data_IF_439267934800
#
_entry.id   IF_439267934800
#
_cell.length_a   1.000
_cell.length_b   1.000
_cell.length_c   1.000
_cell.angle_alpha   90.00
_cell.angle_beta   90.00
_cell.angle_gamma   90.00
#
_symmetry.space_group_name_H-M   'P 1'
#
loop_
_entity.id
_entity.type
_entity.pdbx_description
1 polymer ?
#
# COMPACT_ATOMS: atom_id res chain seq x y z
N UNK A 1 29.27 -2.19 -16.54
CA UNK A 1 28.08 -2.49 -15.38
C UNK A 1 26.74 -1.78 -16.34
N UNK A 2 25.22 -2.35 -16.34
CA UNK A 2 24.23 -1.83 -16.83
C UNK A 2 23.31 -1.14 -15.94
N UNK A 3 23.01 -0.10 -16.38
CA UNK A 3 22.32 0.57 -15.47
C UNK A 3 21.08 -0.39 -14.76
N UNK A 4 20.70 -1.43 -15.26
CA UNK A 4 19.75 -2.47 -14.68
C UNK A 4 20.19 -2.82 -13.32
N UNK A 5 21.59 -3.52 -13.65
CA UNK A 5 22.30 -4.64 -12.57
C UNK A 5 22.41 -3.49 -11.61
N UNK A 6 23.02 -2.34 -11.69
CA UNK A 6 23.00 -1.57 -10.45
C UNK A 6 21.51 -1.34 -9.93
N UNK A 7 20.54 -1.13 -10.44
CA UNK A 7 19.38 -0.91 -9.29
C UNK A 7 19.26 -2.11 -8.67
N UNK A 8 19.15 -3.48 -9.44
CA UNK A 8 18.93 -4.77 -8.45
C UNK A 8 20.32 -4.76 -7.24
N UNK A 9 21.71 -4.59 -7.40
CA UNK A 9 22.67 -4.82 -6.54
C UNK A 9 22.53 -3.53 -5.36
N UNK A 10 21.84 -2.70 -5.53
CA UNK A 10 21.44 -1.71 -3.57
C UNK A 10 20.35 -2.46 -3.07
N UNK A 11 20.56 -2.94 -1.86
CA UNK A 11 19.91 -3.57 -0.80
C UNK A 11 19.59 -2.30 -0.05
N UNK A 12 18.23 -2.52 0.10
CA UNK A 12 17.03 -1.51 1.26
C UNK A 12 17.98 -1.58 2.74
N UNK A 13 18.39 -0.39 3.29
CA UNK A 13 18.75 -0.87 4.53
C UNK A 13 17.76 -1.26 5.45
N UNK A 14 16.73 -0.15 5.29
CA UNK A 14 15.66 -0.77 6.39
C UNK A 14 14.77 -0.89 5.55
N UNK A 15 13.92 -2.04 5.06
CA UNK A 15 12.96 -3.16 4.59
C UNK A 15 11.88 -2.87 5.53
N UNK A 16 10.63 -2.69 4.65
CA UNK A 16 9.25 -2.98 5.19
C UNK A 16 9.06 -3.90 6.07
N UNK A 17 8.34 -3.75 7.58
CA UNK A 17 8.28 -4.74 8.06
C UNK A 17 7.15 -5.94 7.34
N UNK A 18 7.72 -7.24 7.57
CA UNK A 18 6.79 -7.96 6.61
C UNK A 18 4.98 -8.13 7.22
N UNK A 19 5.23 -7.67 8.56
CA UNK A 19 3.63 -7.46 8.82
C UNK A 19 3.07 -6.08 8.88
N UNK A 20 3.43 -5.06 8.40
CA UNK A 20 2.94 -3.77 8.29
C UNK A 20 3.12 -4.40 6.42
N UNK A 21 3.65 -4.95 5.50
CA UNK A 21 3.58 -4.80 4.72
C UNK A 21 2.59 -5.94 4.02
N UNK A 22 1.95 -7.15 4.59
CA UNK A 22 1.42 -8.00 4.34
C UNK A 22 -0.24 -7.09 5.29
N UNK A 23 -0.23 -6.56 6.13
CA UNK A 23 -1.05 -6.21 6.82
C UNK A 23 -2.14 -5.45 6.55
N UNK A 24 -1.46 -4.14 5.94
CA UNK A 24 -1.84 -3.24 5.67
C UNK A 24 -2.47 -3.25 3.73
N UNK A 25 -1.73 -4.12 3.00
CA UNK A 25 -1.98 -4.63 1.87
C UNK A 25 -3.57 -5.42 2.13
N UNK A 26 -3.49 -6.39 2.66
CA UNK A 26 -4.79 -6.63 3.02
C UNK A 26 -6.53 -6.00 3.42
N UNK A 27 -5.66 -5.42 4.48
CA UNK A 27 -6.55 -4.08 5.14
C UNK A 27 -7.02 -3.12 3.66
N UNK A 28 -5.99 -2.61 2.73
CA UNK A 28 -6.53 -1.80 1.79
C UNK A 28 -7.39 -2.93 0.40
N UNK A 29 -7.07 -3.55 0.80
CA UNK A 29 -7.63 -4.52 -0.30
C UNK A 29 -8.96 -5.25 0.24
N UNK A 30 -9.30 -5.21 1.39
CA UNK A 30 -10.15 -5.86 2.02
C UNK A 30 -11.63 -3.96 2.04
N UNK A 31 -11.00 -3.13 1.98
CA UNK A 31 -11.56 -1.66 1.42
C UNK A 31 -11.93 -1.82 0.43
N UNK A 32 -11.19 -1.55 -0.16
CA UNK A 32 -11.91 -1.93 -2.08
C UNK A 32 -12.92 -3.13 -2.13
N UNK A 33 -12.71 -4.21 -1.59
CA UNK A 33 -13.81 -5.41 -2.26
C UNK A 33 -14.85 -5.08 -1.41
N UNK A 34 -15.37 -4.76 -0.36
CA UNK A 34 -16.12 -4.55 0.58
C UNK A 34 -17.22 -3.64 -0.76
N UNK A 35 -16.33 -2.56 -1.06
CA UNK A 35 -17.97 -1.99 -2.21
C UNK A 35 -18.36 -2.59 -2.75
N UNK A 36 -17.91 -3.90 -3.52
CA UNK A 36 -18.23 -4.61 -4.56
C UNK A 36 -19.80 -6.25 -3.52
N UNK A 37 -19.36 -5.62 -2.73
CA UNK A 37 -20.65 -6.95 -1.98
C UNK A 37 -22.34 -6.28 -2.31
N UNK A 38 -23.17 -7.16 -2.06
CA UNK A 38 -24.58 -6.93 -1.16
C UNK A 38 -24.99 -5.98 -0.42
N UNK A 39 -23.74 -5.69 0.23
CA UNK A 39 -24.13 -4.72 1.50
C UNK A 39 -24.82 -3.86 1.72
N UNK A 40 -25.76 -3.49 2.85
CA UNK A 40 -26.33 -1.54 2.38
C UNK A 40 -25.08 -0.81 2.38
N UNK A 41 -24.99 0.15 1.33
CA UNK A 41 -24.06 1.13 1.20
C UNK A 41 -23.32 1.92 2.35
N UNK A 42 -24.08 1.97 3.51
CA UNK A 42 -23.43 2.45 4.46
C UNK A 42 -22.81 1.69 5.50
N UNK A 43 -23.04 0.35 5.56
CA UNK A 43 -22.20 -0.63 5.99
C UNK A 43 -21.00 -0.89 5.24
N UNK A 44 -21.08 -0.77 3.96
CA UNK A 44 -19.88 -0.86 3.42
C UNK A 44 -18.52 0.11 3.15
N UNK A 45 -19.40 1.27 3.10
CA UNK A 45 -18.59 2.56 3.50
C UNK A 45 -17.69 2.50 4.64
N UNK A 46 -18.62 1.77 5.95
CA UNK A 46 -18.06 2.12 7.28
C UNK A 46 -16.99 0.99 7.09
N UNK A 47 -17.24 -0.02 6.79
CA UNK A 47 -16.28 -1.25 6.32
C UNK A 47 -15.03 -1.02 6.03
N UNK A 48 -14.84 0.08 4.33
CA UNK A 48 -13.82 0.36 3.76
C UNK A 48 -12.89 1.44 4.76
N UNK A 49 -13.85 2.68 5.48
CA UNK A 49 -13.66 3.40 6.49
C UNK A 49 -12.70 2.86 7.04
N UNK A 50 -12.93 1.88 7.74
CA UNK A 50 -12.46 1.62 9.16
C UNK A 50 -11.57 0.54 8.89
N UNK A 51 -11.26 -0.40 7.99
CA UNK A 51 -10.12 -0.93 7.09
C UNK A 51 -8.73 0.06 6.71
N UNK A 52 -9.26 0.93 5.80
CA UNK A 52 -8.28 1.87 5.28
C UNK A 52 -7.78 2.46 6.62
N UNK A 53 -8.37 3.31 7.72
CA UNK A 53 -7.62 3.90 8.94
C UNK A 53 -6.67 2.50 9.91
N UNK A 54 -7.45 1.45 9.87
CA UNK A 54 -6.25 0.12 10.43
C UNK A 54 -5.33 0.02 9.86
N UNK A 55 -5.84 -0.01 8.44
CA UNK A 55 -4.08 -0.03 7.06
C UNK A 55 -3.45 1.35 7.48
N UNK A 56 -3.85 2.58 7.53
CA UNK A 56 -3.02 3.89 8.23
C UNK A 56 -2.37 3.81 9.31
N UNK A 57 -2.67 3.33 10.43
CA UNK A 57 -2.42 2.98 11.24
C UNK A 57 -1.37 2.44 11.84
N UNK A 58 -1.33 1.14 11.32
CA UNK A 58 -0.25 0.17 11.21
C UNK A 58 0.47 0.34 10.43
N UNK A 59 1.04 0.75 9.41
CA UNK A 59 1.66 1.67 8.71
C UNK A 59 2.23 3.00 9.36
N UNK A 60 1.87 3.87 10.06
CA UNK A 60 2.42 5.02 10.97
C UNK A 60 2.38 5.02 12.34
N UNK A 61 2.15 3.51 12.73
CA UNK A 61 2.20 3.79 14.51
C UNK A 61 3.18 2.52 14.08
N UNK A 62 3.60 1.89 13.38
CA UNK A 62 4.82 1.15 13.19
C UNK A 62 6.29 1.82 13.93
N UNK A 63 7.27 0.97 14.37
CA UNK A 63 8.33 2.06 14.82
C UNK A 63 9.32 2.10 13.87
N UNK A 64 9.34 1.01 12.86
CA UNK A 64 10.14 1.45 11.77
C UNK A 64 10.08 2.47 10.99
N UNK A 65 8.64 3.57 11.18
CA UNK A 65 8.52 5.28 10.80
C UNK A 65 10.11 6.11 11.47
N UNK A 66 10.20 5.80 12.81
CA UNK A 66 11.53 6.45 13.53
C UNK A 66 12.50 5.64 12.92
N UNK A 67 12.99 4.59 12.79
CA UNK A 67 14.21 4.27 12.35
C UNK A 67 14.29 4.81 11.06
N UNK A 68 13.51 5.19 10.07
CA UNK A 68 13.91 5.76 8.46
C UNK A 68 14.15 7.21 9.01
N UNK A 69 13.29 7.91 9.98
CA UNK A 69 13.93 9.30 10.11
C UNK A 69 15.28 9.62 10.58
N UNK A 70 15.42 8.44 11.77
CA UNK A 70 17.09 8.62 12.06
C UNK A 70 17.75 8.17 11.12
N UNK A 71 17.88 7.02 10.05
CA UNK A 71 18.85 7.01 8.73
C UNK A 71 19.08 8.26 7.95
N UNK A 72 17.85 8.96 7.30
CA UNK A 72 17.47 9.77 7.03
C UNK A 72 18.51 11.59 7.92
N UNK A 73 18.44 11.53 8.70
CA UNK A 73 19.11 12.22 9.44
C UNK A 73 20.29 12.33 9.53
N UNK A 74 21.05 10.80 10.22
CA UNK A 74 22.67 10.83 9.92
C UNK A 74 23.06 11.01 8.25
N UNK A 75 22.34 10.60 7.43
CA UNK A 75 22.56 11.25 5.92
C UNK A 75 22.63 12.44 5.32
N UNK A 76 22.41 13.30 6.96
CA UNK A 76 21.26 14.68 6.21
C UNK A 76 20.86 14.81 4.33
N UNK A 77 19.46 13.67 4.37
CA UNK A 77 19.00 13.18 3.75
C UNK A 77 17.42 13.32 3.75
N UNK A 78 16.67 14.54 2.90
CA UNK A 78 15.29 14.44 2.81
C UNK A 78 14.57 13.45 2.11
N UNK A 79 13.55 13.05 2.73
CA UNK A 79 12.29 11.82 1.72
C UNK A 79 11.70 12.98 1.06
N UNK A 80 11.76 13.59 -0.57
CA UNK A 80 10.98 13.70 -0.94
C UNK A 80 9.79 13.40 -1.56
N UNK A 81 8.45 13.40 -1.50
CA UNK A 81 7.72 12.80 -2.11
C UNK A 81 8.04 12.37 -3.62
N UNK A 82 8.28 11.62 -4.67
CA UNK A 82 8.29 11.81 -6.19
C UNK A 82 7.07 11.03 -5.90
N UNK A 83 6.66 11.39 -7.65
CA UNK A 83 5.63 11.22 -8.65
C UNK A 83 5.50 10.13 -8.63
N UNK A 84 6.43 9.21 -8.68
CA UNK A 84 6.44 8.08 -9.45
C UNK A 84 5.91 6.85 -8.00
N UNK A 85 6.39 7.71 -6.56
CA UNK A 85 5.87 7.07 -5.59
C UNK A 85 4.46 6.97 -5.47
N UNK A 86 3.33 7.84 -5.70
CA UNK A 86 2.59 7.89 -5.63
C UNK A 86 1.49 7.52 -6.33
N UNK A 87 1.85 7.25 -7.67
CA UNK A 87 1.11 6.87 -9.43
C UNK A 87 0.91 5.45 -8.76
N UNK A 88 1.32 4.52 -8.48
CA UNK A 88 0.42 3.44 -7.89
C UNK A 88 -1.02 3.35 -6.77
N UNK A 89 -1.09 4.35 -6.22
CA UNK A 89 -2.06 4.81 -5.16
C UNK A 89 -2.85 5.26 -6.26
N UNK A 90 -2.68 5.68 -7.41
CA UNK A 90 -3.67 6.27 -8.45
C UNK A 90 -4.68 5.15 -8.81
N UNK A 91 -4.27 3.74 -9.32
CA UNK A 91 -4.88 2.59 -9.52
C UNK A 91 -5.36 2.07 -8.50
N UNK A 92 -5.13 1.68 -7.18
CA UNK A 92 -6.01 1.87 -5.93
C UNK A 92 -7.49 2.75 -5.63
N UNK A 93 -7.01 4.17 -5.90
CA UNK A 93 -7.97 5.27 -6.01
C UNK A 93 -8.99 4.94 -7.23
N UNK A 94 -8.37 4.71 -8.43
CA UNK A 94 -9.67 4.24 -9.40
C UNK A 94 -10.83 3.15 -9.29
N UNK A 95 -9.99 1.93 -8.31
CA UNK A 95 -10.40 1.13 -8.21
C UNK A 95 -11.84 1.18 -7.24
N UNK A 96 -11.40 2.86 -6.07
CA UNK A 96 -12.42 2.63 -5.44
C UNK A 96 -13.85 3.30 -5.79
N UNK A 97 -13.46 4.26 -6.95
CA UNK A 97 -14.23 4.19 -7.89
C UNK A 97 -15.26 3.51 -9.08
N UNK A 98 -14.40 2.86 -9.18
CA UNK A 98 -14.86 1.79 -10.56
C UNK A 98 -15.75 0.49 -9.84
N UNK A 99 -14.72 -0.19 -8.68
CA UNK A 99 -15.44 -1.41 -8.16
C UNK A 99 -17.18 -1.55 -8.16
N UNK A 100 -17.63 -0.40 -7.34
CA UNK A 100 -18.83 0.03 -6.37
C UNK A 100 -19.72 -0.42 -8.06
N UNK A 101 -19.53 0.29 -9.46
CA UNK A 101 -19.91 -0.04 -10.30
C UNK A 101 -20.85 -1.47 -10.51
N UNK A 102 -19.62 -2.35 -10.08
CA UNK A 102 -20.11 -3.86 -10.56
C UNK A 102 -20.69 -4.39 -8.82
N UNK A 103 -21.36 -3.90 -8.40
CA UNK A 103 -22.06 -4.03 -7.02
C UNK A 103 -23.41 -4.57 -7.21
N UNK A 104 -24.26 -5.98 -6.72
CA UNK A 104 -23.29 -6.54 -5.95
C UNK A 104 -22.57 -7.54 -7.04
N UNK A 105 -21.66 -8.20 -6.53
CA UNK A 105 -20.60 -9.15 -7.14
C UNK A 105 -21.20 -10.23 -6.49
N UNK A 106 -20.23 -11.49 -6.98
CA UNK A 106 -20.90 -12.77 -6.37
C UNK A 106 -19.56 -12.85 -5.55
N UNK A 107 -19.67 -13.60 -4.57
CA UNK A 107 -18.56 -14.19 -3.13
C UNK A 107 -17.32 -14.19 -3.52
N UNK A 108 -17.15 -14.73 -5.16
CA UNK A 108 -16.06 -15.29 -6.02
C UNK A 108 -15.18 -13.96 -6.38
N UNK A 109 -16.11 -13.22 -7.03
CA UNK A 109 -15.93 -12.03 -7.72
C UNK A 109 -15.67 -11.17 -6.54
N UNK A 110 -15.90 -10.97 -5.46
CA UNK A 110 -15.67 -9.96 -4.48
C UNK A 110 -14.05 -10.45 -3.95
N UNK A 111 -13.80 -11.77 -3.74
CA UNK A 111 -12.85 -12.15 -3.26
C UNK A 111 -11.74 -12.27 -4.38
N UNK A 112 -11.82 -12.09 -5.38
CA UNK A 112 -10.80 -12.03 -7.01
C UNK A 112 -10.65 -10.32 -6.77
N UNK A 113 -11.13 -9.44 -6.42
CA UNK A 113 -11.43 -8.41 -6.27
C UNK A 113 -10.29 -7.67 -5.20
N UNK A 114 -10.57 -8.54 -3.76
CA UNK A 114 -9.78 -7.93 -2.91
C UNK A 114 -8.01 -8.72 -2.90
N UNK A 115 -8.08 -10.04 -3.72
CA UNK A 115 -6.67 -10.38 -3.86
C UNK A 115 -6.18 -9.37 -5.00
N UNK A 116 -6.71 -9.02 -5.93
CA UNK A 116 -5.69 -8.27 -6.92
C UNK A 116 -5.62 -7.13 -6.74
N UNK A 117 -6.48 -6.15 -5.70
CA UNK A 117 -5.45 -4.85 -4.58
C UNK A 117 -4.89 -5.66 -4.21
N UNK A 118 -5.14 -6.41 -2.93
CA UNK A 118 -4.08 -7.00 -2.34
C UNK A 118 -2.67 -6.91 -2.72
N UNK A 119 -2.79 -8.04 -3.80
CA UNK A 119 -1.06 -8.52 -4.31
C UNK A 119 -1.02 -7.20 -4.99
N UNK A 120 -1.68 -6.33 -5.62
CA UNK A 120 -1.00 -4.97 -6.21
C UNK A 120 -0.42 -4.38 -5.04
N UNK A 121 -1.41 -3.65 -3.88
CA UNK A 121 -0.39 -3.56 -3.02
C UNK A 121 0.38 -3.87 -2.10
N UNK A 122 0.55 -4.91 -1.80
CA UNK A 122 1.93 -5.56 -1.64
C UNK A 122 2.81 -5.67 -2.33
N UNK A 123 2.68 -5.59 -4.19
CA UNK A 123 4.12 -5.08 -4.30
C UNK A 123 4.99 -4.09 -4.62
N UNK A 124 3.69 -2.89 -4.55
CA UNK A 124 4.08 -1.22 -4.67
C UNK A 124 4.50 -1.08 -3.46
N UNK A 125 4.02 -1.65 -2.71
CA UNK A 125 4.13 -1.21 -0.90
C UNK A 125 5.54 -0.36 -0.60
N UNK A 126 6.96 -1.03 -0.82
CA UNK A 126 8.32 -0.68 -0.54
C UNK A 126 8.38 0.30 -0.88
N UNK A 127 7.84 1.66 -2.49
CA UNK A 127 8.07 2.30 -3.32
C UNK A 127 7.02 3.22 -2.48
N UNK A 128 6.01 2.90 -2.31
CA UNK A 128 4.63 3.92 -1.20
C UNK A 128 5.69 4.63 -0.36
N UNK A 129 5.87 3.25 0.88
CA UNK A 129 6.13 3.66 2.09
C UNK A 129 7.52 4.59 2.21
N UNK A 130 8.29 4.52 1.12
CA UNK A 130 9.47 5.16 0.59
C UNK A 130 10.86 4.26 1.57
N UNK A 131 10.97 2.97 1.64
CA UNK A 131 11.64 2.09 2.20
C UNK A 131 13.18 1.61 0.66
N UNK A 132 12.15 1.74 -0.11
CA UNK A 132 12.64 1.51 -1.39
C UNK A 132 13.91 2.60 -2.06
N UNK A 133 13.02 3.84 -1.20
CA UNK A 133 14.17 5.27 -1.80
C UNK A 133 15.21 5.34 -1.07
N UNK A 134 15.59 4.83 0.39
CA UNK A 134 16.47 4.71 1.04
C UNK A 134 17.62 3.73 0.63
N UNK A 135 17.51 3.31 -0.48
CA UNK A 135 18.95 2.52 -1.13
C UNK A 135 19.16 3.85 -2.16
N UNK A 136 18.59 4.48 -2.39
CA UNK A 136 19.46 5.84 -3.12
C UNK A 136 19.71 6.96 -2.75
N UNK A 137 19.68 7.13 -1.20
CA UNK A 137 19.97 8.10 -0.23
C UNK A 137 21.51 8.01 0.03
#
# INVERSE_FOLDING_TARGET
MNAYSDLRSRRTPIPTPPLVRTGTSLLIGLGVAVLSTGLARGVQVGVMVLAIAVGLLLMFGHPYRREIKQFLEEKNAVLRPRLGQVLPLFFVWLALMVVPVFAPLPAWGTALVWLAVSAWMFWVFPHIDGTRALAYA
#
